data_IF_764034535084
#
_entry.id   IF_764034535084
#
_cell.length_a   1.000
_cell.length_b   1.000
_cell.length_c   1.000
_cell.angle_alpha   90.00
_cell.angle_beta   90.00
_cell.angle_gamma   90.00
#
_symmetry.space_group_name_H-M   'P 1'
#
loop_
_entity.id
_entity.type
_entity.pdbx_description
1 polymer ?
#
# COMPACT_ATOMS: atom_id res chain seq x y z
N UNK A 1 -66.86 22.32 -27.15
CA UNK A 1 -65.65 22.25 -26.21
C UNK A 1 -64.69 23.42 -27.07
N UNK A 2 -64.18 24.26 -27.28
CA UNK A 2 -63.11 24.99 -27.66
C UNK A 2 -61.79 24.45 -27.74
N UNK A 3 -60.94 24.90 -28.93
CA UNK A 3 -59.48 24.18 -28.69
C UNK A 3 -58.72 25.42 -27.55
N UNK A 4 -59.27 26.16 -26.83
CA UNK A 4 -58.71 26.95 -26.13
C UNK A 4 -59.11 26.24 -24.51
N UNK A 5 -59.81 25.88 -24.29
CA UNK A 5 -60.27 25.14 -22.92
C UNK A 5 -59.54 23.83 -22.93
N UNK A 6 -59.40 22.65 -24.59
CA UNK A 6 -58.64 21.76 -24.49
C UNK A 6 -56.97 22.42 -23.59
N UNK A 7 -56.76 23.00 -24.19
CA UNK A 7 -55.46 23.61 -23.78
C UNK A 7 -55.09 24.00 -22.47
N UNK A 8 -55.87 24.84 -22.31
CA UNK A 8 -55.94 25.15 -20.64
C UNK A 8 -56.05 23.76 -19.93
N UNK A 9 -56.42 22.61 -20.34
CA UNK A 9 -56.70 21.94 -19.00
C UNK A 9 -55.62 20.86 -19.35
N UNK A 10 -54.84 20.86 -20.62
CA UNK A 10 -53.44 20.30 -21.02
C UNK A 10 -52.14 21.18 -19.96
N UNK A 11 -52.36 22.53 -19.88
CA UNK A 11 -51.25 22.99 -19.01
C UNK A 11 -51.54 22.98 -17.51
N UNK A 12 -53.09 22.96 -17.01
CA UNK A 12 -53.29 22.68 -15.88
C UNK A 12 -52.91 21.26 -15.18
N UNK A 13 -53.00 20.46 -15.95
CA UNK A 13 -52.17 18.69 -16.18
C UNK A 13 -50.97 18.90 -15.68
N UNK A 14 -50.10 19.61 -16.68
CA UNK A 14 -48.62 19.38 -16.54
C UNK A 14 -48.10 20.23 -15.08
N UNK A 15 -48.53 21.28 -14.71
CA UNK A 15 -48.14 21.74 -13.17
C UNK A 15 -48.48 21.37 -12.50
N UNK A 16 -49.90 20.62 -12.43
CA UNK A 16 -50.35 19.75 -10.63
C UNK A 16 -49.86 18.65 -10.58
N UNK A 17 -48.68 18.32 -11.78
CA UNK A 17 -47.85 16.87 -11.57
C UNK A 17 -46.50 17.50 -11.15
N UNK A 18 -46.10 18.77 -11.13
CA UNK A 18 -45.03 19.11 -10.23
C UNK A 18 -44.82 19.31 -8.50
N UNK A 19 -43.84 18.90 -8.42
CA UNK A 19 -43.77 18.51 -6.99
C UNK A 19 -42.46 18.54 -6.22
N UNK A 20 -42.61 19.58 -5.54
CA UNK A 20 -40.83 20.08 -5.30
C UNK A 20 -39.69 19.65 -4.22
N UNK A 21 -40.92 18.35 -3.06
CA UNK A 21 -40.50 17.36 -2.52
C UNK A 21 -39.71 16.02 -3.03
N UNK A 22 -40.73 15.81 -3.93
CA UNK A 22 -40.04 14.69 -4.79
C UNK A 22 -38.66 15.34 -5.77
N UNK A 23 -38.49 16.11 -6.21
CA UNK A 23 -37.35 16.50 -6.78
C UNK A 23 -36.34 16.77 -5.96
N UNK A 24 -36.88 16.76 -4.48
CA UNK A 24 -35.76 17.07 -3.48
C UNK A 24 -35.09 15.76 -2.93
N UNK A 25 -35.69 14.79 -2.95
CA UNK A 25 -35.37 13.49 -2.21
C UNK A 25 -35.02 12.27 -3.37
N UNK A 26 -34.96 12.96 -4.56
CA UNK A 26 -34.73 12.52 -5.15
C UNK A 26 -32.98 12.60 -6.00
N UNK A 27 -33.42 14.38 -5.40
CA UNK A 27 -31.94 14.59 -5.51
C UNK A 27 -30.86 13.69 -4.52
N UNK A 28 -31.14 13.63 -3.04
CA UNK A 28 -30.56 13.63 -2.42
C UNK A 28 -30.36 11.60 -2.39
N UNK A 29 -31.22 11.16 -2.99
CA UNK A 29 -31.31 9.66 -2.94
C UNK A 29 -29.99 9.39 -4.49
N UNK A 30 -30.09 10.38 -5.36
CA UNK A 30 -28.94 10.12 -6.50
C UNK A 30 -27.54 11.14 -6.35
N UNK A 31 -27.62 11.46 -4.60
CA UNK A 31 -26.13 11.85 -4.48
C UNK A 31 -25.20 10.57 -4.42
N UNK A 32 -26.21 9.89 -3.55
CA UNK A 32 -24.88 8.23 -2.99
C UNK A 32 -24.36 8.00 -4.47
N UNK A 33 -25.13 7.14 -5.65
CA UNK A 33 -24.46 6.68 -6.22
C UNK A 33 -23.27 7.58 -7.70
N UNK A 34 -23.77 8.99 -7.32
CA UNK A 34 -23.05 9.84 -8.10
C UNK A 34 -21.67 9.77 -7.30
N UNK A 35 -21.48 9.70 -6.12
CA UNK A 35 -20.19 9.86 -5.12
C UNK A 35 -19.79 8.44 -5.16
N UNK A 36 -20.51 7.77 -5.22
CA UNK A 36 -19.74 6.01 -5.56
C UNK A 36 -19.39 6.03 -6.82
N UNK A 37 -20.37 6.61 -8.04
CA UNK A 37 -19.12 6.60 -9.27
C UNK A 37 -17.95 7.61 -9.66
N UNK A 38 -18.14 8.48 -8.50
CA UNK A 38 -17.13 9.48 -8.27
C UNK A 38 -15.78 9.21 -7.93
N UNK A 39 -15.89 8.25 -6.92
CA UNK A 39 -15.08 7.51 -6.41
C UNK A 39 -14.14 6.63 -7.05
N UNK A 40 -14.66 5.56 -7.45
CA UNK A 40 -14.45 4.55 -8.68
C UNK A 40 -14.07 5.18 -9.21
N UNK A 41 -14.32 6.45 -10.44
CA UNK A 41 -13.65 6.86 -11.16
C UNK A 41 -12.30 7.68 -10.79
N UNK A 42 -12.44 8.04 -9.70
CA UNK A 42 -10.80 8.20 -8.95
C UNK A 42 -9.52 7.24 -8.65
N UNK A 43 -10.41 6.30 -8.19
CA UNK A 43 -9.67 4.85 -8.09
C UNK A 43 -8.69 4.90 -9.37
N UNK A 44 -9.66 4.05 -10.12
CA UNK A 44 -8.91 4.17 -11.28
C UNK A 44 -8.35 5.26 -12.79
N UNK A 45 -8.74 6.27 -12.77
CA UNK A 45 -8.01 7.06 -13.24
C UNK A 45 -8.20 8.78 -12.06
N UNK A 46 -7.36 8.72 -11.48
CA UNK A 46 -7.58 10.25 -10.95
C UNK A 46 -7.43 11.43 -11.37
N UNK A 47 -6.75 11.35 -12.97
CA UNK A 47 -7.28 12.38 -13.78
C UNK A 47 -8.03 12.76 -14.50
N UNK A 48 -8.96 11.84 -14.43
CA UNK A 48 -10.76 11.79 -15.18
C UNK A 48 -11.61 12.45 -13.91
N UNK A 49 -11.04 12.10 -12.78
CA UNK A 49 -12.38 12.43 -11.66
C UNK A 49 -12.60 13.96 -11.96
N UNK A 50 -11.25 14.60 -12.35
CA UNK A 50 -12.06 16.36 -12.61
C UNK A 50 -13.08 16.47 -13.87
N UNK A 51 -13.63 15.23 -14.32
CA UNK A 51 -14.92 15.60 -15.43
C UNK A 51 -16.06 15.04 -14.49
N UNK A 52 -16.24 14.48 -13.41
CA UNK A 52 -17.41 14.54 -12.33
C UNK A 52 -18.04 15.96 -12.02
N UNK A 53 -16.75 16.87 -11.88
CA UNK A 53 -17.09 18.17 -11.71
C UNK A 53 -18.44 18.22 -12.49
N UNK A 54 -18.72 18.28 -14.09
CA UNK A 54 -19.33 18.79 -14.90
C UNK A 54 -20.69 17.09 -15.08
N UNK A 55 -19.87 16.43 -14.99
CA UNK A 55 -21.02 14.74 -15.13
C UNK A 55 -22.09 14.77 -14.28
N UNK A 56 -21.63 15.03 -12.55
CA UNK A 56 -22.60 14.99 -11.45
C UNK A 56 -23.70 16.06 -11.52
N UNK A 57 -23.18 17.78 -11.94
CA UNK A 57 -23.94 18.03 -11.81
C UNK A 57 -25.22 17.85 -13.24
N UNK A 58 -24.69 17.41 -14.30
CA UNK A 58 -25.67 17.17 -15.04
C UNK A 58 -26.98 15.94 -14.69
N UNK A 59 -26.21 14.94 -14.01
CA UNK A 59 -27.02 13.69 -13.43
C UNK A 59 -28.04 14.14 -12.08
N UNK A 60 -27.56 15.34 -11.31
CA UNK A 60 -28.77 15.92 -10.47
C UNK A 60 -29.60 16.53 -11.43
N UNK A 61 -29.22 17.26 -12.35
CA UNK A 61 -30.36 18.03 -13.15
C UNK A 61 -31.23 17.01 -13.75
N UNK A 62 -31.05 15.61 -14.24
CA UNK A 62 -31.73 15.10 -14.91
C UNK A 62 -32.58 14.69 -13.24
N UNK A 63 -31.81 14.39 -12.66
CA UNK A 63 -32.50 13.53 -11.26
C UNK A 63 -33.74 14.47 -10.62
N UNK A 64 -33.68 15.68 -10.31
CA UNK A 64 -34.26 16.91 -9.95
C UNK A 64 -35.30 16.43 -11.24
N UNK A 65 -35.39 16.84 -12.14
CA UNK A 65 -36.21 16.77 -13.03
C UNK A 65 -36.72 15.56 -13.51
N UNK A 66 -36.61 14.51 -13.61
CA UNK A 66 -37.31 12.96 -13.66
C UNK A 66 -38.34 12.98 -12.30
N UNK A 67 -37.73 13.18 -11.38
CA UNK A 67 -38.67 13.08 -10.14
C UNK A 67 -39.46 14.05 -9.43
N UNK A 68 -39.16 15.65 -9.69
CA UNK A 68 -40.02 16.49 -9.69
C UNK A 68 -40.73 17.36 -11.09
N UNK A 69 -40.41 16.88 -12.08
CA UNK A 69 -41.43 17.55 -12.83
C UNK A 69 -41.67 18.61 -13.41
N UNK A 70 -40.58 19.42 -12.98
CA UNK A 70 -40.71 21.09 -12.42
C UNK A 70 -40.48 21.57 -13.83
N UNK A 71 -41.26 22.81 -13.76
CA UNK A 71 -41.51 24.02 -14.99
C UNK A 71 -40.63 25.64 -14.13
N UNK A 72 -41.35 25.34 -13.20
CA UNK A 72 -40.34 26.82 -12.02
C UNK A 72 -38.92 26.89 -11.96
N UNK A 73 -38.60 28.28 -11.89
CA UNK A 73 -37.13 28.32 -11.99
C UNK A 73 -36.64 27.97 -10.50
N UNK A 74 -37.16 27.72 -9.52
CA UNK A 74 -37.09 26.82 -8.27
C UNK A 74 -36.32 25.46 -8.05
N UNK A 75 -36.87 24.99 -8.85
CA UNK A 75 -36.28 23.60 -9.71
C UNK A 75 -35.00 23.98 -9.78
N UNK A 76 -34.32 24.14 -10.61
CA UNK A 76 -32.70 24.79 -10.84
C UNK A 76 -32.24 25.23 -9.55
N UNK A 77 -32.62 25.71 -8.18
CA UNK A 77 -32.18 26.07 -7.06
C UNK A 77 -31.87 24.45 -6.57
N UNK A 78 -32.81 23.84 -6.39
CA UNK A 78 -32.31 22.46 -5.58
C UNK A 78 -31.56 21.26 -6.40
N UNK A 79 -31.51 21.85 -8.12
CA UNK A 79 -29.53 21.38 -8.71
C UNK A 79 -28.74 21.59 -8.58
N UNK A 80 -28.90 23.31 -8.09
CA UNK A 80 -27.55 23.77 -7.94
C UNK A 80 -27.17 23.82 -6.61
N UNK A 81 -27.90 23.49 -6.12
CA UNK A 81 -27.34 23.18 -4.03
C UNK A 81 -27.09 21.86 -3.91
N UNK A 82 -28.03 20.91 -4.67
CA UNK A 82 -27.63 19.54 -4.55
C UNK A 82 -26.44 19.46 -5.21
N UNK A 83 -25.95 19.86 -6.06
CA UNK A 83 -24.79 20.01 -6.89
C UNK A 83 -23.42 20.17 -5.67
N UNK A 84 -23.65 21.60 -5.73
CA UNK A 84 -22.66 21.94 -4.75
C UNK A 84 -22.37 21.63 -3.05
N UNK A 85 -23.39 20.93 -2.97
CA UNK A 85 -23.22 19.51 -1.93
C UNK A 85 -22.14 18.34 -1.68
N UNK A 86 -22.46 17.77 -3.08
CA UNK A 86 -21.48 16.95 -3.59
C UNK A 86 -20.49 17.24 -3.74
N UNK A 87 -19.96 18.41 -4.60
CA UNK A 87 -18.67 18.82 -4.90
C UNK A 87 -18.07 19.24 -3.10
N UNK A 88 -18.58 19.89 -2.42
CA UNK A 88 -18.23 20.09 -1.70
C UNK A 88 -17.35 18.67 -0.62
N UNK A 89 -18.18 17.78 -0.36
CA UNK A 89 -18.04 16.68 0.28
C UNK A 89 -16.87 15.86 -0.61
N UNK A 90 -17.12 15.88 -2.28
CA UNK A 90 -16.21 15.22 -3.29
C UNK A 90 -14.97 15.61 -2.94
N UNK A 91 -14.93 17.08 -2.54
CA UNK A 91 -13.45 18.61 -1.96
C UNK A 91 -12.97 17.47 -1.03
N UNK A 92 -13.92 17.46 0.42
CA UNK A 92 -13.35 17.18 1.25
C UNK A 92 -12.46 15.67 1.53
N UNK A 93 -13.20 14.61 0.83
CA UNK A 93 -12.87 13.43 0.93
C UNK A 93 -11.64 13.40 -0.67
N UNK A 94 -11.19 14.45 -0.68
CA UNK A 94 -9.95 15.09 -1.60
C UNK A 94 -10.34 13.78 -3.31
N UNK A 95 -11.66 13.38 -3.41
CA UNK A 95 -11.83 13.00 -4.86
C UNK A 95 -11.54 13.87 -6.16
N UNK A 96 -11.32 14.90 -5.89
CA UNK A 96 -11.91 15.95 -7.02
C UNK A 96 -10.52 16.35 -7.88
N UNK A 97 -9.78 16.23 -7.14
CA UNK A 97 -7.80 16.31 -7.85
C UNK A 97 -6.90 15.06 -7.28
N UNK A 98 -6.65 15.00 -8.72
CA UNK A 98 -6.06 13.43 -9.00
C UNK A 98 -5.06 14.08 -9.85
N UNK A 99 -3.63 14.78 -9.28
CA UNK A 99 -2.01 15.22 -10.07
C UNK A 99 -2.60 16.04 -10.31
N UNK A 100 -1.66 17.00 -11.46
CA UNK A 100 -1.40 18.34 -11.54
C UNK A 100 -2.77 19.03 -12.77
N UNK A 101 -3.74 19.32 -11.76
CA UNK A 101 -5.13 20.15 -13.02
C UNK A 101 -4.93 21.65 -12.47
N UNK A 102 -4.52 22.65 -13.03
CA UNK A 102 -4.92 23.71 -13.16
C UNK A 102 -6.07 25.07 -12.57
N UNK A 103 -6.48 25.38 -11.47
CA UNK A 103 -7.37 25.71 -10.88
C UNK A 103 -8.27 26.35 -11.72
N UNK A 104 -7.62 27.18 -13.00
CA UNK A 104 -8.72 27.60 -13.80
C UNK A 104 -9.61 26.83 -14.58
N UNK A 105 -9.09 25.66 -15.03
CA UNK A 105 -9.74 24.21 -15.36
C UNK A 105 -11.10 23.81 -14.41
N UNK A 106 -10.52 23.88 -13.01
CA UNK A 106 -11.17 23.12 -11.97
C UNK A 106 -12.78 24.04 -11.79
N UNK A 107 -12.54 25.36 -11.86
CA UNK A 107 -13.75 26.27 -12.11
C UNK A 107 -14.21 26.18 -13.11
N UNK A 108 -13.33 26.51 -14.39
CA UNK A 108 -14.30 25.91 -15.62
C UNK A 108 -15.46 24.90 -15.43
N UNK A 109 -14.65 23.76 -15.63
CA UNK A 109 -15.83 22.19 -15.30
C UNK A 109 -16.73 22.81 -14.22
N UNK A 110 -16.42 22.92 -13.08
CA UNK A 110 -17.40 23.16 -12.17
C UNK A 110 -18.87 24.40 -12.60
N UNK A 111 -18.01 25.74 -13.64
CA UNK A 111 -19.15 26.53 -13.67
C UNK A 111 -20.12 25.59 -14.90
N UNK A 112 -19.64 24.44 -15.45
CA UNK A 112 -20.49 24.08 -16.75
C UNK A 112 -21.24 23.03 -15.83
N UNK A 113 -20.57 22.86 -14.81
CA UNK A 113 -21.94 21.51 -14.27
C UNK A 113 -23.15 22.02 -13.86
N UNK A 114 -22.36 23.38 -12.99
CA UNK A 114 -23.56 24.11 -12.45
C UNK A 114 -24.89 24.58 -13.22
N UNK A 115 -24.27 25.08 -14.56
CA UNK A 115 -24.82 25.41 -15.71
C UNK A 115 -25.79 24.27 -15.77
N UNK A 116 -25.17 23.03 -15.96
CA UNK A 116 -25.78 21.82 -16.85
C UNK A 116 -27.11 21.12 -15.25
N UNK A 117 -26.67 21.64 -14.23
CA UNK A 117 -27.43 21.39 -13.36
C UNK A 117 -28.95 22.19 -13.17
N UNK A 118 -28.32 23.40 -13.40
CA UNK A 118 -29.43 24.40 -13.58
C UNK A 118 -30.60 24.36 -14.37
N UNK A 119 -30.07 23.89 -15.37
CA UNK A 119 -30.24 23.86 -17.00
C UNK A 119 -31.15 22.78 -16.98
N UNK A 120 -30.66 21.44 -16.62
CA UNK A 120 -31.59 19.89 -16.87
C UNK A 120 -32.45 19.89 -15.55
N UNK A 121 -32.27 20.38 -14.93
CA UNK A 121 -33.25 20.44 -13.51
C UNK A 121 -34.74 20.80 -13.58
N UNK A 122 -35.05 21.36 -14.59
CA UNK A 122 -36.27 22.21 -15.26
C UNK A 122 -36.70 21.64 -17.03
N UNK A 123 -38.20 21.42 -16.67
CA UNK A 123 -38.51 21.28 -18.10
C UNK A 123 -38.80 22.96 -18.83
N UNK A 124 -38.06 22.67 -19.95
CA UNK A 124 -38.23 24.27 -21.05
C UNK A 124 -40.04 24.28 -20.95
N UNK A 125 -40.27 25.78 -21.01
CA UNK A 125 -42.24 25.62 -21.51
C UNK A 125 -41.46 26.02 -23.01
N UNK A 126 -42.00 25.60 -23.88
CA UNK A 126 -42.12 26.04 -25.43
C UNK A 126 -42.35 27.31 -25.37
N UNK A 127 -41.93 28.37 -26.56
CA UNK A 127 -41.86 29.46 -26.59
C UNK A 127 -43.85 29.29 -26.81
N UNK A 128 -44.43 28.83 -27.81
CA UNK A 128 -45.58 28.84 -27.82
C UNK A 128 -46.97 28.98 -26.63
N UNK A 129 -46.08 28.12 -25.91
CA UNK A 129 -47.23 28.33 -24.58
C UNK A 129 -46.91 28.93 -23.36
N UNK A 130 -45.79 29.71 -23.22
CA UNK A 130 -45.28 30.62 -22.52
C UNK A 130 -46.22 31.35 -21.65
N UNK A 131 -47.27 32.30 -22.40
CA UNK A 131 -48.36 33.18 -22.22
C UNK A 131 -49.41 32.29 -21.41
N UNK A 132 -49.32 30.78 -21.57
CA UNK A 132 -50.75 30.00 -20.99
C UNK A 132 -50.13 29.76 -19.54
N UNK A 133 -48.61 29.27 -19.75
CA UNK A 133 -48.00 29.06 -18.25
C UNK A 133 -47.95 30.33 -16.95
N UNK A 134 -47.67 31.55 -17.99
CA UNK A 134 -47.57 32.81 -17.19
C UNK A 134 -48.86 33.11 -16.35
N UNK A 135 -49.87 33.56 -17.21
CA UNK A 135 -51.01 33.40 -17.23
C UNK A 135 -51.71 32.24 -15.57
N UNK A 136 -51.06 31.09 -15.74
CA UNK A 136 -51.75 30.16 -15.15
C UNK A 136 -50.77 30.39 -13.37
N UNK A 137 -49.81 30.76 -13.21
CA UNK A 137 -48.87 30.93 -12.43
C UNK A 137 -49.43 31.83 -11.42
N UNK A 138 -49.66 32.79 -12.09
CA UNK A 138 -50.40 34.21 -11.56
C UNK A 138 -52.03 33.37 -11.12
N UNK A 139 -52.28 32.39 -11.00
CA UNK A 139 -53.54 32.11 -11.08
C UNK A 139 -54.01 31.89 -9.25
N UNK A 140 -55.26 32.44 -8.69
CA UNK A 140 -55.18 31.99 -7.05
C UNK A 140 -55.39 30.93 -6.50
N UNK A 141 -56.06 29.79 -7.54
CA UNK A 141 -56.38 28.77 -7.06
C UNK A 141 -54.40 27.36 -7.36
N UNK A 142 -54.60 27.91 -8.22
CA UNK A 142 -52.65 27.43 -8.59
C UNK A 142 -51.74 27.93 -7.30
N UNK A 143 -51.97 28.99 -6.76
CA UNK A 143 -51.17 29.83 -5.77
C UNK A 143 -51.34 28.63 -4.57
N UNK A 144 -52.92 28.35 -4.30
CA UNK A 144 -53.53 27.74 -3.28
C UNK A 144 -52.76 25.98 -3.26
N UNK A 145 -52.61 25.41 -4.72
CA UNK A 145 -52.17 24.12 -4.68
C UNK A 145 -50.63 23.78 -4.10
N UNK A 146 -50.33 25.44 -4.87
CA UNK A 146 -48.43 25.37 -4.69
C UNK A 146 -48.20 25.58 -3.26
N UNK A 147 -49.36 25.97 -2.52
CA UNK A 147 -48.69 26.29 -0.85
C UNK A 147 -48.69 24.65 -0.32
N UNK A 148 -49.33 23.70 -1.23
CA UNK A 148 -49.30 22.25 -0.49
C UNK A 148 -48.16 21.57 -0.84
N UNK A 149 -47.88 21.38 -2.23
CA UNK A 149 -47.01 21.00 -2.88
C UNK A 149 -45.85 21.43 -2.90
N UNK A 150 -45.08 22.37 -3.14
CA UNK A 150 -44.19 23.33 -3.49
C UNK A 150 -43.98 23.97 -2.14
N UNK A 151 -43.78 23.95 -1.06
CA UNK A 151 -43.39 24.76 0.15
C UNK A 151 -42.22 24.88 0.07
N UNK A 152 -41.34 25.70 -0.88
CA UNK A 152 -39.90 26.13 -0.85
C UNK A 152 -39.00 26.33 0.13
N UNK A 153 -39.75 27.34 1.19
CA UNK A 153 -39.06 27.19 2.25
C UNK A 153 -38.96 26.10 3.50
N UNK A 154 -39.52 24.96 2.97
CA UNK A 154 -39.48 23.76 3.57
C UNK A 154 -38.07 22.48 2.92
N UNK A 155 -38.39 22.87 1.71
CA UNK A 155 -37.79 22.10 0.52
C UNK A 155 -36.35 22.57 0.56
N UNK A 156 -36.36 23.67 0.53
CA UNK A 156 -34.71 24.18 0.36
C UNK A 156 -33.45 23.84 1.21
N UNK A 157 -34.14 24.01 2.96
CA UNK A 157 -33.47 23.70 3.51
C UNK A 157 -33.07 22.43 3.78
N UNK A 158 -34.58 21.55 3.29
CA UNK A 158 -34.64 20.16 3.57
C UNK A 158 -33.72 19.39 1.70
N UNK A 159 -33.35 20.18 0.97
CA UNK A 159 -32.82 19.66 0.18
C UNK A 159 -31.20 19.91 0.66
N UNK A 160 -30.82 20.68 0.90
CA UNK A 160 -29.37 21.35 2.07
C UNK A 160 -28.80 20.65 3.19
N UNK A 161 -29.70 19.82 3.68
CA UNK A 161 -29.60 19.53 5.08
C UNK A 161 -29.13 18.11 4.67
N UNK A 162 -30.37 17.23 4.11
CA UNK A 162 -30.55 15.86 3.66
C UNK A 162 -29.16 15.73 2.73
N UNK A 163 -29.25 16.68 1.70
CA UNK A 163 -28.13 15.86 1.00
C UNK A 163 -26.43 16.24 1.50
N UNK A 164 -26.15 16.83 2.28
CA UNK A 164 -24.99 16.75 3.29
C UNK A 164 -25.14 15.73 3.78
N UNK A 165 -26.06 15.58 4.76
CA UNK A 165 -26.12 14.26 5.94
C UNK A 165 -25.71 13.15 5.16
N UNK A 166 -26.58 12.94 4.13
CA UNK A 166 -26.76 11.30 3.27
C UNK A 166 -25.50 11.30 2.42
N UNK A 167 -24.95 12.26 1.95
CA UNK A 167 -23.49 12.42 1.00
C UNK A 167 -21.96 12.09 1.73
N UNK A 168 -22.40 12.91 2.96
CA UNK A 168 -21.21 12.38 4.08
C UNK A 168 -21.02 11.36 4.78
N UNK A 169 -22.40 10.48 5.13
CA UNK A 169 -22.52 9.24 5.04
C UNK A 169 -22.08 8.15 4.00
N UNK A 170 -22.61 8.62 2.92
CA UNK A 170 -22.15 7.62 1.89
C UNK A 170 -20.33 7.90 1.80
N UNK A 171 -19.49 9.13 2.35
CA UNK A 171 -18.37 9.37 1.84
C UNK A 171 -17.75 8.58 3.21
N UNK A 172 -18.17 8.44 4.63
CA UNK A 172 -17.55 7.84 5.37
C UNK A 172 -17.60 6.77 5.13
N UNK A 173 -18.47 6.06 4.37
CA UNK A 173 -18.65 4.80 4.83
C UNK A 173 -18.22 4.00 3.49
N UNK A 174 -17.76 4.59 2.37
CA UNK A 174 -16.69 4.29 1.36
C UNK A 174 -15.17 4.40 2.53
N UNK A 175 -14.67 5.55 3.04
CA UNK A 175 -13.48 5.24 3.39
C UNK A 175 -13.29 4.33 4.32
N UNK A 176 -14.74 3.80 5.07
CA UNK A 176 -13.77 2.73 5.98
C UNK A 176 -14.16 1.57 4.73
N UNK A 177 -14.49 1.23 3.76
CA UNK A 177 -14.57 0.02 2.98
C UNK A 177 -13.45 0.15 2.57
N UNK A 178 -12.57 0.77 2.01
CA UNK A 178 -11.30 1.27 1.24
C UNK A 178 -10.40 0.67 2.23
N UNK A 179 -10.35 1.61 3.68
CA UNK A 179 -9.57 0.72 4.90
C UNK A 179 -9.72 -0.45 5.48
N UNK A 180 -10.96 -1.18 5.61
CA UNK A 180 -11.18 -2.58 5.62
C UNK A 180 -10.30 -3.27 4.57
N UNK A 181 -10.26 -3.15 3.28
CA UNK A 181 -9.73 -3.62 2.28
C UNK A 181 -8.52 -3.98 2.79
N UNK A 182 -7.59 -2.63 2.59
CA UNK A 182 -6.34 -2.64 2.96
C UNK A 182 -5.55 -3.40 3.49
N UNK A 183 -6.06 -3.41 5.06
CA UNK A 183 -6.36 -3.83 6.12
C UNK A 183 -5.85 -5.92 5.72
N UNK A 184 -6.87 -5.97 4.90
CA UNK A 184 -7.44 -7.13 4.70
C UNK A 184 -6.49 -7.66 3.79
N UNK A 185 -5.93 -7.20 2.79
CA UNK A 185 -4.90 -7.28 2.34
C UNK A 185 -3.47 -7.58 2.59
N UNK A 186 -2.99 -6.70 3.72
CA UNK A 186 -1.95 -6.38 4.15
C UNK A 186 -1.85 -7.86 5.04
N UNK A 187 -2.89 -7.90 5.64
CA UNK A 187 -2.96 -9.10 6.79
C UNK A 187 -2.53 -10.53 6.02
N UNK A 188 -3.26 -10.75 4.82
CA UNK A 188 -3.39 -12.08 4.10
C UNK A 188 -1.92 -11.97 3.26
N UNK A 189 -1.13 -11.11 3.64
CA UNK A 189 0.30 -11.04 2.65
C UNK A 189 1.28 -10.99 3.71
N UNK A 190 0.87 -10.92 5.03
CA UNK A 190 1.85 -11.70 6.63
C UNK A 190 1.49 -12.82 6.30
N UNK A 191 0.33 -13.15 6.68
CA UNK A 191 -0.37 -14.69 6.80
C UNK A 191 0.40 -15.61 5.90
N UNK A 192 0.20 -15.60 4.84
CA UNK A 192 1.56 -16.08 3.14
C UNK A 192 2.83 -15.82 3.89
N UNK A 193 3.57 -15.17 4.67
CA UNK A 193 4.68 -15.18 4.61
C UNK A 193 5.27 -15.76 5.90
N UNK A 194 4.19 -15.71 6.72
CA UNK A 194 4.28 -16.45 7.77
C UNK A 194 3.71 -18.26 7.98
N UNK A 195 3.03 -18.18 6.47
CA UNK A 195 2.99 -19.87 6.46
C UNK A 195 4.79 -20.21 5.55
N UNK A 196 5.15 -19.89 4.39
CA UNK A 196 6.15 -19.61 3.42
C UNK A 196 7.54 -19.60 4.86
N UNK A 197 7.25 -19.13 5.87
CA UNK A 197 8.18 -19.07 6.80
C UNK A 197 8.11 -20.66 7.72
N UNK A 198 6.82 -21.04 7.90
CA UNK A 198 6.90 -22.29 8.65
C UNK A 198 7.13 -23.46 7.72
N UNK A 199 7.09 -23.52 6.49
CA UNK A 199 7.61 -24.38 5.66
C UNK A 199 9.08 -24.45 5.52
N UNK A 200 9.90 -23.45 6.11
CA UNK A 200 11.29 -23.58 5.09
C UNK A 200 11.76 -23.80 6.85
N UNK A 201 11.19 -24.22 7.84
CA UNK A 201 11.67 -23.96 8.81
C UNK A 201 12.31 -25.94 9.16
N UNK A 202 13.53 -25.84 9.78
CA UNK A 202 14.09 -27.28 10.39
C UNK A 202 13.72 -27.53 11.80
N UNK A 203 13.55 -28.68 12.10
CA UNK A 203 13.30 -29.01 13.09
C UNK A 203 15.36 -28.83 13.50
N UNK A 204 15.57 -27.66 15.02
CA UNK A 204 16.68 -27.69 15.38
C UNK A 204 17.01 -28.03 16.60
N UNK A 205 16.37 -29.32 17.58
CA UNK A 205 16.24 -30.35 18.12
C UNK A 205 17.88 -31.08 18.68
N UNK A 206 18.32 -31.33 19.41
CA UNK A 206 19.83 -31.83 19.10
C UNK A 206 19.63 -33.35 18.46
N UNK A 207 18.65 -33.81 18.34
CA UNK A 207 18.24 -35.29 17.81
C UNK A 207 17.97 -34.94 16.48
N UNK A 208 17.43 -33.78 16.15
CA UNK A 208 17.27 -33.41 14.64
C UNK A 208 18.91 -33.25 14.04
N UNK A 209 19.40 -32.77 14.48
CA UNK A 209 20.80 -31.96 14.21
C UNK A 209 21.45 -32.99 14.34
N UNK A 210 21.87 -33.82 15.46
CA UNK A 210 22.63 -35.22 14.96
C UNK A 210 22.07 -36.21 13.40
N UNK A 211 21.00 -36.17 13.22
CA UNK A 211 20.61 -36.52 12.03
C UNK A 211 21.15 -35.82 10.59
N UNK A 212 21.47 -34.43 10.57
CA UNK A 212 21.58 -34.13 9.68
C UNK A 212 23.42 -33.75 9.66
N UNK A 213 23.85 -33.85 8.17
CA UNK A 213 24.93 -33.43 8.25
C UNK A 213 25.50 -32.37 8.19
N UNK A 214 26.99 -32.29 8.86
CA UNK A 214 27.65 -31.32 9.88
C UNK A 214 27.60 -30.00 8.36
N UNK A 215 27.82 -30.55 7.02
CA UNK A 215 27.85 -29.58 6.01
C UNK A 215 26.75 -28.54 5.79
N UNK A 216 25.71 -29.19 5.90
CA UNK A 216 24.15 -29.38 5.78
C UNK A 216 23.66 -28.39 6.86
N UNK A 217 24.33 -28.76 8.13
CA UNK A 217 23.60 -27.95 9.18
C UNK A 217 24.68 -26.61 9.23
N UNK A 218 25.66 -26.29 9.07
CA UNK A 218 26.27 -24.75 8.43
C UNK A 218 25.64 -24.27 7.84
N UNK A 219 25.27 -24.99 6.45
CA UNK A 219 24.55 -23.97 5.29
C UNK A 219 22.65 -23.34 5.95
N UNK A 220 22.13 -24.62 6.89
CA UNK A 220 21.22 -23.78 7.64
C UNK A 220 21.47 -22.66 8.54
N UNK A 221 22.31 -22.81 8.87
CA UNK A 221 23.17 -21.66 10.20
C UNK A 221 23.30 -20.63 9.53
N UNK A 222 24.08 -20.44 8.18
CA UNK A 222 24.25 -19.28 7.42
C UNK A 222 22.40 -18.81 6.66
N UNK A 223 21.84 -19.90 6.20
CA UNK A 223 20.57 -19.42 5.56
C UNK A 223 19.75 -18.64 6.59
N UNK A 224 19.91 -18.86 7.85
CA UNK A 224 19.26 -18.55 9.02
C UNK A 224 19.71 -16.89 9.49
N UNK A 225 21.26 -16.99 9.40
CA UNK A 225 22.06 -15.71 9.65
C UNK A 225 21.70 -14.58 8.70
N UNK A 226 21.69 -15.07 7.29
CA UNK A 226 21.97 -13.97 6.58
C UNK A 226 20.57 -13.92 5.54
N UNK A 227 19.80 -14.68 5.71
CA UNK A 227 18.52 -14.67 4.85
C UNK A 227 18.22 -15.62 3.24
N UNK A 228 19.94 -15.69 3.09
CA UNK A 228 19.93 -17.07 1.96
C UNK A 228 20.39 -17.96 1.95
N UNK A 229 19.46 -18.75 1.39
CA UNK A 229 20.09 -20.47 1.33
C UNK A 229 21.00 -20.80 0.02
N UNK A 230 21.97 -21.21 0.48
CA UNK A 230 22.69 -22.36 -0.45
C UNK A 230 22.42 -23.72 -0.05
N UNK A 231 22.85 -24.69 -1.46
CA UNK A 231 23.34 -26.09 -0.94
C UNK A 231 24.87 -26.22 -0.33
N UNK A 232 24.69 -27.55 0.00
CA UNK A 232 26.38 -27.78 -0.18
C UNK A 232 27.26 -27.99 -0.75
N UNK A 233 26.93 -27.93 -2.27
CA UNK A 233 27.65 -27.70 -3.51
C UNK A 233 27.42 -26.11 -3.99
N UNK A 234 27.16 -24.77 -3.42
CA UNK A 234 26.54 -23.67 -3.33
C UNK A 234 26.00 -23.25 -4.29
N UNK A 235 24.98 -23.93 -4.52
CA UNK A 235 24.02 -23.64 -5.20
C UNK A 235 22.84 -22.67 -4.66
N UNK A 236 22.47 -21.80 -5.19
CA UNK A 236 21.54 -20.63 -4.28
C UNK A 236 20.21 -21.11 -4.76
N UNK A 237 19.11 -21.64 -3.40
CA UNK A 237 18.13 -22.16 -3.60
C UNK A 237 16.65 -20.96 -3.29
N UNK A 238 17.33 -19.65 -3.26
CA UNK A 238 16.35 -18.93 -2.91
C UNK A 238 16.13 -17.88 -1.51
N UNK A 239 15.46 -17.25 -1.09
CA UNK A 239 15.26 -16.66 0.24
C UNK A 239 15.15 -17.68 1.35
N UNK A 240 15.45 -17.45 2.71
CA UNK A 240 15.64 -18.16 3.81
C UNK A 240 14.96 -17.29 4.76
N UNK A 241 14.18 -18.06 5.71
CA UNK A 241 13.88 -17.14 6.87
C UNK A 241 15.24 -16.77 7.55
N UNK A 242 15.46 -15.11 8.31
CA UNK A 242 16.03 -15.30 8.72
C UNK A 242 15.78 -14.36 9.95
N UNK A 243 16.62 -15.50 10.83
CA UNK A 243 16.38 -15.44 12.23
C UNK A 243 17.95 -15.96 12.97
N UNK A 244 18.32 -15.07 13.41
CA UNK A 244 20.19 -14.91 14.14
C UNK A 244 19.71 -15.91 15.70
N UNK A 245 18.79 -16.07 16.07
CA UNK A 245 18.57 -17.22 17.15
C UNK A 245 19.12 -18.94 16.95
N UNK A 246 17.84 -19.23 15.69
CA UNK A 246 18.27 -20.22 15.19
C UNK A 246 19.43 -20.41 14.31
N UNK A 247 20.18 -19.30 13.93
CA UNK A 247 21.68 -19.56 13.56
C UNK A 247 22.36 -19.84 14.61
N UNK A 248 22.44 -19.32 15.76
CA UNK A 248 23.50 -19.34 17.06
C UNK A 248 23.53 -20.79 17.27
N UNK A 249 21.44 -21.49 17.62
CA UNK A 249 21.30 -22.36 18.33
C UNK A 249 22.35 -23.81 17.03
N UNK A 250 21.87 -23.80 15.97
CA UNK A 250 22.50 -24.75 15.25
C UNK A 250 24.30 -24.65 15.30
N UNK A 251 24.61 -23.45 15.28
CA UNK A 251 26.34 -23.45 15.62
C UNK A 251 27.14 -23.55 17.02
N UNK A 252 26.09 -23.55 17.95
CA UNK A 252 26.80 -23.71 19.43
C UNK A 252 26.13 -25.31 18.93
N UNK A 253 25.21 -25.94 19.14
CA UNK A 253 25.43 -27.26 18.90
C UNK A 253 26.74 -28.13 17.95
N UNK A 254 26.54 -27.70 16.91
CA UNK A 254 27.96 -27.69 15.90
C UNK A 254 29.11 -27.60 16.90
N UNK A 255 29.62 -26.21 17.55
CA UNK A 255 30.44 -26.23 18.28
C UNK A 255 30.82 -26.97 19.55
N UNK A 256 29.75 -27.20 20.10
CA UNK A 256 29.78 -27.94 21.60
C UNK A 256 29.73 -29.37 21.44
N UNK A 257 28.40 -29.81 20.92
CA UNK A 257 28.55 -31.23 20.38
C UNK A 257 29.29 -32.16 19.73
N UNK A 258 29.57 -31.47 18.51
CA UNK A 258 30.27 -32.04 16.77
C UNK A 258 31.79 -31.87 17.42
N UNK A 259 31.78 -30.49 18.08
CA UNK A 259 33.45 -30.29 18.43
C UNK A 259 34.18 -29.53 16.92
N UNK A 260 32.76 -29.25 16.12
CA UNK A 260 33.45 -28.36 14.58
C UNK A 260 34.22 -27.29 14.65
N UNK A 261 35.12 -27.08 14.21
CA UNK A 261 36.40 -26.58 14.43
C UNK A 261 35.70 -25.40 13.27
N UNK A 262 35.15 -25.54 12.37
CA UNK A 262 34.59 -24.11 11.35
C UNK A 262 33.26 -23.54 12.27
N UNK A 263 32.16 -24.58 12.79
CA UNK A 263 31.08 -23.86 13.24
C UNK A 263 31.75 -23.06 14.69
N UNK A 264 33.02 -23.84 15.82
CA UNK A 264 33.14 -22.96 16.86
C UNK A 264 34.33 -21.40 16.22
N UNK A 265 34.66 -21.52 14.89
CA UNK A 265 35.42 -20.12 14.36
C UNK A 265 33.95 -19.12 14.16
N UNK A 266 32.66 -19.09 13.42
CA UNK A 266 32.17 -18.83 13.12
C UNK A 266 31.13 -18.26 14.41
N UNK A 267 31.10 -18.77 15.30
CA UNK A 267 30.10 -18.65 16.33
C UNK A 267 31.55 -17.81 17.09
N UNK A 268 32.43 -18.11 17.14
CA UNK A 268 33.30 -16.92 18.07
C UNK A 268 33.10 -15.72 17.20
N UNK A 269 33.33 -15.32 15.35
CA UNK A 269 33.53 -14.45 15.08
C UNK A 269 31.93 -13.80 15.24
N UNK A 270 30.94 -14.51 15.26
CA UNK A 270 29.95 -13.59 15.33
C UNK A 270 29.41 -13.24 16.61
N UNK A 271 30.25 -13.57 17.91
CA UNK A 271 29.97 -13.31 19.23
C UNK A 271 31.21 -12.60 19.50
N UNK A 272 30.69 -11.24 19.68
CA UNK A 272 31.50 -9.82 20.11
C UNK A 272 31.95 -10.34 22.29
N UNK A 273 32.91 -11.37 22.26
CA UNK A 273 33.00 -11.17 23.55
C UNK A 273 33.97 -11.95 23.89
N UNK A 274 34.79 -12.28 25.49
CA UNK A 274 36.11 -12.89 25.53
C UNK A 274 35.74 -14.78 25.19
N UNK A 275 34.51 -15.18 25.18
CA UNK A 275 33.90 -16.35 24.70
C UNK A 275 33.86 -16.49 23.16
N UNK A 276 33.86 -15.72 22.39
CA UNK A 276 34.13 -15.74 21.26
C UNK A 276 35.48 -15.91 20.95
N UNK A 277 36.49 -15.20 21.85
CA UNK A 277 37.80 -15.48 21.65
C UNK A 277 38.18 -16.71 22.12
N UNK A 278 37.72 -17.28 22.92
CA UNK A 278 38.09 -18.40 23.33
C UNK A 278 37.90 -19.82 22.41
N UNK A 279 36.52 -19.66 21.63
CA UNK A 279 35.98 -20.51 20.63
C UNK A 279 36.66 -20.43 19.46
N UNK A 280 37.71 -19.71 18.96
CA UNK A 280 38.07 -18.99 17.31
C UNK A 280 39.19 -19.47 18.17
N UNK A 281 40.12 -19.71 19.38
CA UNK A 281 41.00 -20.35 19.61
C UNK A 281 41.12 -21.78 19.47
N UNK A 282 39.97 -22.36 20.38
CA UNK A 282 39.65 -23.59 19.96
C UNK A 282 39.78 -24.27 18.33
N UNK A 283 39.06 -23.51 17.54
CA UNK A 283 38.32 -23.63 15.94
C UNK A 283 40.14 -23.75 15.56
N UNK A 284 41.12 -23.15 16.25
CA UNK A 284 42.52 -23.16 15.50
C UNK A 284 43.58 -24.44 16.07
N UNK A 285 43.22 -24.75 17.37
CA UNK A 285 43.63 -25.85 17.82
C UNK A 285 43.19 -27.15 17.11
N UNK A 286 41.82 -26.88 16.78
CA UNK A 286 40.86 -27.79 16.57
C UNK A 286 41.32 -28.04 14.43
N UNK A 287 42.40 -27.20 14.11
CA UNK A 287 42.82 -27.36 12.88
C UNK A 287 42.20 -26.63 11.89
N UNK A 288 41.12 -25.69 11.97
CA UNK A 288 40.36 -24.86 11.38
C UNK A 288 41.20 -23.78 10.56
N UNK A 289 40.97 -23.70 9.12
CA UNK A 289 41.94 -22.73 8.08
C UNK A 289 41.47 -21.21 8.47
N UNK A 290 40.43 -20.81 8.87
CA UNK A 290 40.08 -19.30 8.64
C UNK A 290 40.48 -19.06 10.11
N UNK A 291 40.42 -20.32 10.98
CA UNK A 291 40.57 -19.74 12.58
C UNK A 291 42.27 -19.44 12.31
N UNK A 292 43.14 -20.46 11.91
CA UNK A 292 44.58 -20.04 11.71
C UNK A 292 45.19 -18.55 10.78
N UNK A 293 44.32 -18.24 9.68
CA UNK A 293 44.36 -17.39 8.88
C UNK A 293 44.09 -15.98 10.21
N UNK A 294 43.18 -15.89 10.72
CA UNK A 294 42.90 -14.71 11.49
C UNK A 294 43.79 -14.76 12.83
N UNK A 295 43.64 -15.78 13.47
CA UNK A 295 45.10 -15.68 13.78
C UNK A 295 46.77 -15.34 13.41
N UNK A 296 47.25 -15.23 12.16
CA UNK A 296 48.22 -14.72 11.41
C UNK A 296 47.89 -13.39 11.24
N UNK A 297 46.39 -13.44 11.05
CA UNK A 297 46.27 -11.64 10.92
C UNK A 297 46.53 -10.90 12.16
N UNK A 298 45.80 -11.09 13.48
CA UNK A 298 45.94 -10.80 14.72
C UNK A 298 47.82 -10.47 14.05
N UNK A 299 48.31 -11.25 14.54
CA UNK A 299 50.06 -11.40 14.80
C UNK A 299 50.53 -9.89 14.08
N UNK A 300 50.02 -10.41 13.03
CA UNK A 300 50.45 -9.29 11.80
C UNK A 300 50.39 -7.97 11.84
N UNK A 301 49.08 -7.90 12.18
CA UNK A 301 48.22 -6.63 12.41
C UNK A 301 49.01 -5.79 13.85
N UNK A 302 48.88 -6.61 14.55
CA UNK A 302 49.53 -5.96 16.49
C UNK A 302 50.86 -6.11 16.82
N UNK A 303 51.60 -7.13 16.22
CA UNK A 303 52.78 -7.10 16.84
C UNK A 303 53.75 -7.34 15.46
N UNK A 304 53.66 -7.54 14.56
CA UNK A 304 55.08 -8.03 13.21
C UNK A 304 54.54 -8.43 11.79
N UNK A 305 54.30 -7.23 11.27
CA UNK A 305 53.64 -7.18 10.13
C UNK A 305 54.19 -8.00 8.97
N UNK A 306 55.75 -8.10 9.20
CA UNK A 306 56.73 -8.58 8.28
C UNK A 306 56.73 -10.04 8.49
N UNK A 307 56.99 -10.39 10.21
CA UNK A 307 56.91 -11.78 10.28
C UNK A 307 55.33 -12.16 9.37
N UNK A 308 54.46 -11.53 10.22
CA UNK A 308 53.02 -12.06 9.60
C UNK A 308 52.75 -12.14 7.63
N UNK A 309 53.56 -11.26 7.10
CA UNK A 309 53.48 -11.87 6.09
C UNK A 309 54.35 -13.29 5.10
N UNK A 310 55.27 -13.59 6.39
CA UNK A 310 55.86 -14.63 5.96
C UNK A 310 55.68 -16.03 6.61
N UNK A 311 54.32 -15.82 7.44
CA UNK A 311 53.38 -16.79 8.18
C UNK A 311 52.33 -17.14 6.94
N UNK A 312 52.27 -16.18 6.71
CA UNK A 312 50.82 -15.77 5.42
C UNK A 312 51.57 -16.97 4.16
N UNK A 313 52.63 -15.94 3.53
CA UNK A 313 53.59 -17.02 2.80
C UNK A 313 53.66 -18.79 2.61
N UNK A 314 53.84 -18.87 3.94
CA UNK A 314 54.15 -20.15 4.44
C UNK A 314 52.94 -21.26 4.27
N UNK A 315 51.84 -20.43 5.29
CA UNK A 315 50.45 -20.94 5.16
C UNK A 315 49.76 -21.18 4.03
N UNK A 316 50.08 -20.17 2.65
CA UNK A 316 49.33 -20.34 1.91
C UNK A 316 50.04 -21.63 0.62
N UNK A 317 51.52 -22.23 1.28
CA UNK A 317 51.71 -23.33 0.47
C UNK A 317 50.94 -25.00 0.87
N UNK A 318 50.37 -24.79 1.67
CA UNK A 318 49.90 -25.95 2.81
C UNK A 318 48.10 -25.82 2.94
N UNK A 319 47.44 -24.76 2.14
CA UNK A 319 46.15 -24.70 2.16
C UNK A 319 45.53 -25.00 1.18
N UNK A 320 44.57 -26.01 1.27
CA UNK A 320 43.59 -26.37 -0.24
C UNK A 320 42.39 -26.18 -0.29
N UNK A 321 42.02 -25.34 1.10
CA UNK A 321 41.12 -24.58 0.94
C UNK A 321 40.97 -23.09 -0.14
N UNK A 322 40.18 -23.27 -0.90
CA UNK A 322 40.23 -21.88 -2.13
C UNK A 322 39.85 -20.37 -1.67
N UNK A 323 38.68 -20.55 -1.04
CA UNK A 323 38.38 -19.26 0.01
C UNK A 323 39.41 -18.82 0.96
N UNK A 324 40.32 -19.79 1.64
CA UNK A 324 41.16 -19.31 2.05
C UNK A 324 42.48 -18.63 1.59
N UNK A 325 42.78 -19.19 -0.09
CA UNK A 325 44.02 -18.71 -0.55
C UNK A 325 43.45 -17.33 -0.90
N UNK A 326 42.50 -17.42 -1.69
CA UNK A 326 41.67 -15.87 -2.00
C UNK A 326 41.83 -14.67 -0.95
N UNK A 327 41.81 -15.21 0.10
CA UNK A 327 42.04 -13.82 1.39
C UNK A 327 43.64 -13.77 1.31
N UNK A 328 44.25 -14.73 1.84
CA UNK A 328 45.55 -14.99 1.67
C UNK A 328 46.04 -14.13 0.48
N UNK A 329 46.00 -14.17 -0.70
CA UNK A 329 46.55 -13.49 -1.33
C UNK A 329 46.28 -12.18 -1.88
N UNK A 330 45.20 -11.61 -1.49
CA UNK A 330 44.70 -10.46 -1.10
C UNK A 330 45.38 -9.28 -0.15
N UNK A 331 45.64 -10.29 1.08
CA UNK A 331 46.45 -9.48 1.77
C UNK A 331 47.83 -9.46 1.34
N UNK A 332 48.32 -10.50 0.91
CA UNK A 332 49.96 -10.52 0.30
C UNK A 332 50.08 -9.14 -1.13
N UNK A 333 48.90 -8.74 -1.73
CA UNK A 333 48.88 -8.17 -2.35
C UNK A 333 49.04 -6.41 -1.99
N UNK A 334 48.47 -6.28 -0.83
CA UNK A 334 48.39 -4.84 -0.48
C UNK A 334 49.39 -4.73 0.53
N UNK A 335 48.93 -3.56 1.50
CA UNK A 335 49.44 -3.38 2.72
C UNK A 335 49.01 -3.92 3.79
N UNK A 336 49.60 -4.88 4.95
CA UNK A 336 49.31 -5.23 5.65
C UNK A 336 48.42 -4.75 6.84
N UNK A 337 48.18 -3.30 6.87
CA UNK A 337 47.30 -2.57 7.44
C UNK A 337 46.55 -1.99 7.21
N UNK A 338 45.64 -2.29 5.81
CA UNK A 338 44.83 -1.98 5.07
C UNK A 338 44.13 -2.88 5.59
N UNK A 339 44.37 -4.27 5.76
CA UNK A 339 43.55 -5.27 5.88
C UNK A 339 42.91 -5.74 7.38
N UNK A 340 43.67 -4.84 8.34
CA UNK A 340 43.57 -5.08 9.45
C UNK A 340 42.43 -4.75 10.65
N UNK A 341 41.26 -3.94 9.68
CA UNK A 341 39.56 -4.18 9.87
C UNK A 341 38.74 -5.11 9.23
N UNK A 342 39.44 -6.12 8.85
CA UNK A 342 38.90 -7.35 8.84
C UNK A 342 38.95 -7.89 10.16
N UNK A 343 39.61 -7.97 10.88
CA UNK A 343 39.66 -8.35 12.55
C UNK A 343 38.65 -7.42 12.99
N UNK A 344 37.53 -6.58 12.92
CA UNK A 344 36.48 -6.06 13.51
C UNK A 344 35.34 -6.85 12.78
N UNK A 345 35.50 -7.11 12.04
CA UNK A 345 34.23 -7.66 11.06
C UNK A 345 33.32 -8.87 11.72
N UNK A 346 32.48 -8.61 12.21
CA UNK A 346 31.89 -9.84 12.79
C UNK A 346 30.80 -10.66 11.74
N UNK A 347 30.64 -10.33 10.74
CA UNK A 347 29.58 -11.22 9.66
C UNK A 347 30.25 -12.74 9.56
N UNK A 348 28.58 -13.72 9.47
CA UNK A 348 29.14 -15.24 8.96
C UNK A 348 28.44 -14.95 7.87
N UNK A 349 30.25 -14.60 6.93
CA UNK A 349 30.68 -14.55 5.68
C UNK A 349 29.67 -16.16 5.12
N UNK A 350 29.21 -16.19 3.77
CA UNK A 350 29.28 -17.38 3.17
C UNK A 350 30.64 -18.02 2.33
N UNK A 351 31.20 -17.28 2.43
CA UNK A 351 32.98 -17.82 2.03
C UNK A 351 33.36 -19.06 3.11
N UNK A 352 32.76 -18.92 4.54
CA UNK A 352 33.56 -19.63 5.41
C UNK A 352 33.05 -21.31 5.43
N UNK A 353 32.02 -21.25 5.06
CA UNK A 353 31.02 -22.84 4.64
C UNK A 353 31.29 -23.04 3.31
N UNK A 354 31.66 -22.49 2.39
CA UNK A 354 31.26 -22.93 0.50
C UNK A 354 32.62 -24.16 0.08
N UNK A 355 33.64 -23.92 0.79
CA UNK A 355 34.91 -24.34 0.38
C UNK A 355 35.23 -25.62 1.63
N UNK A 356 34.50 -25.29 2.68
CA UNK A 356 34.79 -26.35 3.70
C UNK A 356 34.97 -27.64 3.79
N UNK A 357 36.16 -28.11 3.66
CA UNK A 357 35.84 -29.92 3.46
C UNK A 357 36.50 -30.34 4.98
N UNK A 358 35.39 -31.12 5.53
CA UNK A 358 35.08 -32.25 6.47
C UNK A 358 36.61 -33.28 6.57
N UNK A 359 37.55 -32.83 7.25
CA UNK A 359 38.33 -33.87 7.54
C UNK A 359 37.97 -35.27 8.16
N UNK A 360 38.29 -36.18 7.16
CA UNK A 360 37.57 -37.77 7.45
C UNK A 360 38.39 -38.72 8.68
#
# INVERSE_FOLDING_TARGET
MSAQGNFQNNVLEKITKQNALAAALGAVFWCIPILVLWMFVYELKPAAATVMLWLSGALIGLAVRFHGRGYERLFAVIGCVSHACIVLIAWDVQIVIGGNVLSVILIGVYVLGAWSAAYLSRINISMHDYKAFDAFFACPDYLQQKKLKNRWFVVLPLVLVLTFVVGYLVAIAMLIFQEAQYIEHENNQQAQHAAEFRDKHIDTSDEALAAINEHKALTYAFAYYSGRQFDVHGRYLGKYPQDSYQAQLILRYLAEQKSNPRAQFILGKIRDSKKGAALIKQAEEGGDSFARLYSIYEFGCYFDAKKGRQLLSSFAKNIEEQSVKIDIHGMLSDDFNDHCQVLDDTEFDYRYIKDYQFKK
#
